data_IF_376513750011
#
_entry.id   IF_376513750011
#
_cell.length_a   1.000
_cell.length_b   1.000
_cell.length_c   1.000
_cell.angle_alpha   90.00
_cell.angle_beta   90.00
_cell.angle_gamma   90.00
#
_symmetry.space_group_name_H-M   'P 1'
#
loop_
_entity.id
_entity.type
_entity.pdbx_description
1 polymer ?
#
# COMPACT_ATOMS: atom_id res chain seq x y z
N UNK A 1 -2.79 26.78 -29.42
CA UNK A 1 -2.74 26.08 -28.47
C UNK A 1 -3.42 25.64 -27.74
N UNK A 2 -3.96 24.06 -27.18
CA UNK A 2 -5.20 23.84 -27.17
C UNK A 2 -4.96 23.66 -25.17
N UNK A 3 -5.44 24.88 -24.37
CA UNK A 3 -6.16 24.68 -23.29
C UNK A 3 -6.95 23.65 -22.72
N UNK A 4 -7.51 23.14 -23.79
CA UNK A 4 -8.80 22.37 -23.37
C UNK A 4 -7.98 20.81 -23.04
N UNK A 5 -7.08 20.57 -23.26
CA UNK A 5 -7.04 18.89 -22.97
C UNK A 5 -6.45 19.29 -21.27
N UNK A 6 -5.58 20.18 -20.97
CA UNK A 6 -4.85 20.12 -19.14
C UNK A 6 -6.18 20.39 -18.45
N UNK A 7 -7.42 21.58 -18.92
CA UNK A 7 -8.68 21.45 -18.06
C UNK A 7 -9.58 20.03 -17.85
N UNK A 8 -9.47 19.36 -18.91
CA UNK A 8 -10.14 17.94 -19.12
C UNK A 8 -9.47 16.79 -17.83
N UNK A 9 -7.95 16.94 -17.96
CA UNK A 9 -7.69 16.01 -17.10
C UNK A 9 -7.52 16.59 -15.70
N UNK A 10 -7.83 17.81 -15.38
CA UNK A 10 -7.74 18.35 -14.06
C UNK A 10 -9.67 18.41 -13.69
N UNK A 11 -10.42 18.53 -14.13
CA UNK A 11 -11.67 18.66 -14.24
C UNK A 11 -12.18 16.54 -14.04
N UNK A 12 -11.26 15.50 -14.52
CA UNK A 12 -11.29 14.73 -14.27
C UNK A 12 -10.96 13.76 -12.83
N UNK A 13 -10.22 14.36 -12.35
CA UNK A 13 -9.57 14.12 -11.35
C UNK A 13 -10.00 14.90 -10.23
N UNK A 14 -10.71 16.13 -10.29
CA UNK A 14 -11.42 16.73 -9.19
C UNK A 14 -13.24 16.19 -9.23
N UNK A 15 -13.48 15.98 -10.04
CA UNK A 15 -15.03 15.54 -9.92
C UNK A 15 -15.50 13.90 -9.60
N UNK A 16 -14.46 13.29 -8.85
CA UNK A 16 -14.34 11.75 -8.43
C UNK A 16 -14.84 11.06 -9.37
N UNK A 17 -14.35 10.84 -10.66
CA UNK A 17 -14.40 10.27 -11.61
C UNK A 17 -13.65 8.83 -11.25
N UNK A 18 -14.57 7.67 -11.02
CA UNK A 18 -14.02 6.42 -10.54
C UNK A 18 -12.82 6.05 -10.61
N UNK A 19 -11.89 6.09 -9.86
CA UNK A 19 -10.34 5.67 -10.26
C UNK A 19 -10.28 4.40 -10.61
N UNK A 20 -9.93 4.30 -11.63
CA UNK A 20 -9.61 2.82 -12.09
C UNK A 20 -9.10 1.70 -11.00
N UNK A 21 -8.75 0.38 -11.08
CA UNK A 21 -8.90 -0.10 -10.06
C UNK A 21 -7.55 -1.06 -10.60
N UNK A 22 -6.48 -0.83 -10.25
CA UNK A 22 -4.80 -1.82 -10.85
C UNK A 22 -5.76 -2.79 -10.75
N UNK A 23 -5.09 -3.91 -12.23
CA UNK A 23 -5.56 -5.40 -12.28
C UNK A 23 -4.89 -6.17 -11.42
N UNK A 24 -3.46 -5.63 -10.73
CA UNK A 24 -2.75 -6.18 -9.45
C UNK A 24 -3.70 -7.28 -8.51
N UNK A 25 -4.65 -5.78 -8.50
CA UNK A 25 -5.69 -6.19 -7.57
C UNK A 25 -7.00 -7.34 -7.70
N UNK A 26 -6.85 -7.74 -8.96
CA UNK A 26 -8.00 -8.58 -9.53
C UNK A 26 -7.34 -9.78 -9.87
N UNK A 27 -6.29 -10.06 -10.10
CA UNK A 27 -5.62 -10.99 -11.02
C UNK A 27 -5.73 -12.16 -10.06
N UNK A 28 -5.17 -13.46 -10.22
CA UNK A 28 -5.89 -14.58 -9.86
C UNK A 28 -7.42 -15.12 -9.22
N UNK A 29 -8.17 -14.06 -9.41
CA UNK A 29 -9.52 -14.26 -9.04
C UNK A 29 -10.19 -15.14 -9.78
N UNK A 30 -11.21 -15.80 -9.44
CA UNK A 30 -12.29 -15.63 -10.64
C UNK A 30 -13.33 -14.48 -10.89
N UNK A 31 -13.98 -14.89 -12.04
CA UNK A 31 -15.08 -13.55 -12.21
C UNK A 31 -15.57 -13.08 -11.36
N UNK A 32 -16.29 -13.85 -10.56
CA UNK A 32 -17.18 -13.60 -9.30
C UNK A 32 -16.53 -13.10 -8.05
N UNK A 33 -15.41 -13.26 -8.06
CA UNK A 33 -14.68 -12.70 -6.84
C UNK A 33 -13.67 -11.44 -7.18
N UNK A 34 -13.65 -11.23 -8.31
CA UNK A 34 -13.03 -10.43 -8.76
C UNK A 34 -14.20 -9.20 -8.70
N UNK A 35 -15.04 -9.13 -9.20
CA UNK A 35 -16.00 -8.47 -9.12
C UNK A 35 -16.50 -8.14 -7.66
N UNK A 36 -16.60 -9.12 -6.30
CA UNK A 36 -16.54 -8.75 -5.29
C UNK A 36 -15.20 -7.70 -4.80
N UNK A 37 -13.84 -8.21 -5.03
CA UNK A 37 -13.21 -7.20 -4.62
C UNK A 37 -13.20 -5.86 -5.25
N UNK A 38 -13.43 -5.73 -6.76
CA UNK A 38 -13.87 -4.46 -7.45
C UNK A 38 -14.49 -3.63 -6.23
N UNK A 39 -15.89 -4.30 -5.85
CA UNK A 39 -17.15 -3.50 -5.44
C UNK A 39 -16.43 -3.19 -3.71
N UNK A 40 -15.76 -3.97 -2.78
CA UNK A 40 -15.31 -3.65 -1.58
C UNK A 40 -14.17 -2.57 -1.82
N UNK A 41 -13.58 -2.04 -2.80
CA UNK A 41 -12.16 -1.79 -2.85
C UNK A 41 -12.77 -0.01 -3.36
N UNK A 42 -14.01 -0.18 -3.61
CA UNK A 42 -14.48 0.80 -4.07
C UNK A 42 -15.47 1.67 -3.00
N UNK A 43 -16.20 0.69 -1.93
CA UNK A 43 -16.86 0.91 -0.84
C UNK A 43 -15.66 1.33 0.56
N UNK A 44 -14.70 0.34 0.07
CA UNK A 44 -13.46 1.16 1.24
C UNK A 44 -12.50 2.46 0.92
N UNK A 45 -12.66 2.92 -0.10
CA UNK A 45 -12.35 4.22 -0.60
C UNK A 45 -13.13 5.60 -0.20
N UNK A 46 -14.75 5.22 -0.09
CA UNK A 46 -15.86 5.79 -0.17
C UNK A 46 -15.75 5.96 1.56
N UNK A 47 -15.79 5.31 1.93
CA UNK A 47 -15.82 4.76 3.83
C UNK A 47 -14.56 5.84 4.37
N UNK A 48 -13.29 5.54 3.49
CA UNK A 48 -11.88 6.19 3.53
C UNK A 48 -12.15 8.51 4.10
N UNK A 49 -12.91 8.77 2.53
CA UNK A 49 -12.98 10.03 2.63
C UNK A 49 -14.01 10.11 3.87
N UNK A 50 -14.65 9.60 4.34
CA UNK A 50 -15.66 9.94 5.27
C UNK A 50 -14.89 9.73 6.72
N UNK A 51 -13.70 9.17 6.86
CA UNK A 51 -12.80 8.91 7.83
C UNK A 51 -13.26 7.69 8.58
N UNK A 52 -13.99 6.46 7.69
CA UNK A 52 -14.07 5.40 8.40
C UNK A 52 -13.07 4.70 7.52
N UNK A 53 -12.58 3.19 8.37
CA UNK A 53 -11.82 2.51 7.86
C UNK A 53 -12.85 1.14 7.70
N UNK A 54 -12.70 0.71 6.49
CA UNK A 54 -13.22 -0.76 6.52
C UNK A 54 -12.38 -1.84 5.97
N UNK A 55 -12.28 -2.82 6.79
CA UNK A 55 -11.66 -3.96 6.34
C UNK A 55 -12.03 -5.11 5.36
N UNK A 56 -11.58 -5.42 4.37
CA UNK A 56 -12.13 -5.76 3.01
C UNK A 56 -12.33 -7.91 3.39
N UNK A 57 -13.37 -8.56 3.40
CA UNK A 57 -13.61 -10.20 3.08
C UNK A 57 -12.26 -11.11 2.39
N UNK A 58 -11.74 -11.91 2.74
CA UNK A 58 -11.54 -13.13 2.17
C UNK A 58 -12.09 -13.45 0.57
N UNK A 59 -11.40 -13.63 0.23
CA UNK A 59 -11.70 -14.20 -1.37
C UNK A 59 -11.56 -15.58 -1.50
N UNK A 60 -12.39 -16.54 -1.76
CA UNK A 60 -11.88 -17.61 -1.53
C UNK A 60 -11.17 -18.37 -2.89
N UNK A 61 -11.23 -17.59 -3.94
CA UNK A 61 -10.25 -17.90 -5.35
C UNK A 61 -9.04 -17.87 -4.98
N UNK A 62 -8.65 -16.87 -4.10
CA UNK A 62 -7.80 -16.40 -4.19
C UNK A 62 -6.49 -17.44 -3.54
N UNK A 63 -5.60 -17.91 -4.18
CA UNK A 63 -4.21 -18.34 -3.48
C UNK A 63 -3.52 -17.27 -2.76
N UNK A 64 -3.34 -16.92 -1.13
CA UNK A 64 -2.32 -15.88 -0.56
C UNK A 64 -0.86 -16.43 -1.19
N UNK A 65 -0.79 -15.42 -1.44
CA UNK A 65 0.89 -15.21 -1.67
C UNK A 65 1.50 -14.51 -0.95
N UNK A 66 2.37 -14.35 -0.59
CA UNK A 66 3.68 -13.61 0.17
C UNK A 66 4.44 -12.47 -0.50
N UNK A 67 3.76 -11.32 0.10
CA UNK A 67 4.79 -10.52 -0.39
C UNK A 67 6.12 -10.86 -0.59
N UNK A 68 6.81 -10.25 -1.92
CA UNK A 68 8.12 -10.60 -2.53
C UNK A 68 9.62 -9.64 -1.37
N UNK A 69 8.87 -8.53 -1.45
CA UNK A 69 9.88 -7.78 -0.17
C UNK A 69 9.47 -8.28 0.85
N UNK A 70 8.61 -8.93 2.09
CA UNK A 70 8.69 -10.06 2.87
C UNK A 70 9.29 -10.73 2.96
N UNK A 71 9.20 -11.62 1.98
CA UNK A 71 10.32 -12.88 2.21
C UNK A 71 11.42 -12.50 1.87
N UNK A 72 12.08 -11.16 0.83
CA UNK A 72 12.91 -10.98 0.84
C UNK A 72 13.42 -10.43 2.07
N UNK A 73 12.90 -9.95 2.51
CA UNK A 73 13.47 -8.73 4.15
C UNK A 73 13.41 -10.18 5.47
N UNK A 74 12.63 -11.33 5.19
CA UNK A 74 12.96 -12.33 6.31
C UNK A 74 13.99 -13.00 6.12
N UNK A 75 14.53 -13.18 4.67
CA UNK A 75 15.72 -13.77 4.73
C UNK A 75 16.94 -13.15 4.94
N UNK A 76 17.06 -11.64 4.75
CA UNK A 76 17.71 -10.74 5.67
C UNK A 76 17.98 -10.70 7.18
N UNK A 77 17.04 -10.44 7.48
CA UNK A 77 16.80 -9.96 8.98
C UNK A 77 15.77 -11.09 9.57
N UNK A 78 16.08 -12.33 9.53
CA UNK A 78 15.65 -12.92 10.23
C UNK A 78 14.96 -13.27 11.43
N UNK A 79 15.40 -12.48 12.47
CA UNK A 79 15.36 -12.31 13.99
C UNK A 79 14.64 -10.94 14.26
N UNK A 80 14.74 -9.89 13.06
CA UNK A 80 13.55 -8.82 13.11
C UNK A 80 12.24 -8.78 13.29
N UNK A 81 11.49 -9.14 14.36
CA UNK A 81 10.23 -9.20 13.62
C UNK A 81 9.76 -7.81 14.55
N UNK A 82 9.61 -7.10 15.23
CA UNK A 82 9.14 -5.77 15.53
C UNK A 82 9.82 -4.39 15.51
N UNK A 83 9.47 -3.55 15.26
CA UNK A 83 10.08 -2.26 14.32
C UNK A 83 11.21 -1.91 15.35
N UNK A 84 11.09 -1.76 16.72
CA UNK A 84 12.48 -1.64 17.28
C UNK A 84 13.48 -2.29 17.28
N UNK A 85 12.98 -3.71 16.76
CA UNK A 85 14.30 -4.50 16.55
C UNK A 85 14.83 -4.48 14.85
N UNK A 86 13.87 -4.23 14.30
CA UNK A 86 14.22 -3.49 12.42
C UNK A 86 14.99 -2.31 12.73
N UNK A 87 14.66 -1.34 13.59
CA UNK A 87 15.36 0.25 13.74
C UNK A 87 16.53 -0.33 13.85
N UNK A 88 16.89 -1.54 15.08
CA UNK A 88 18.59 -1.63 16.08
C UNK A 88 19.30 -2.25 14.35
N UNK A 89 18.63 -3.16 13.84
CA UNK A 89 19.40 -4.06 13.12
C UNK A 89 19.36 -3.10 11.39
N UNK A 90 18.67 -2.41 11.50
CA UNK A 90 18.66 -1.49 10.12
C UNK A 90 19.39 0.23 9.81
N UNK A 91 19.99 0.28 11.40
CA UNK A 91 19.85 1.85 11.74
C UNK A 91 19.03 2.88 10.91
N UNK A 92 18.08 2.39 10.79
CA UNK A 92 16.99 3.01 10.35
C UNK A 92 15.80 3.65 11.90
N UNK A 93 15.68 4.99 12.00
CA UNK A 93 15.16 5.33 13.08
C UNK A 93 13.82 5.04 12.95
N UNK A 94 13.50 4.30 14.24
CA UNK A 94 11.73 3.69 14.47
C UNK A 94 10.24 4.80 14.27
N UNK A 95 10.32 5.94 14.22
CA UNK A 95 9.72 6.70 13.68
C UNK A 95 9.72 7.25 12.21
N UNK A 96 10.50 6.46 11.88
CA UNK A 96 10.83 6.46 10.16
C UNK A 96 10.22 6.41 10.04
N UNK A 97 10.33 4.38 10.16
CA UNK A 97 9.66 2.79 9.88
C UNK A 97 8.14 2.76 10.34
N UNK A 98 8.22 3.59 11.32
CA UNK A 98 6.25 3.70 11.45
C UNK A 98 5.80 4.59 10.56
N UNK A 99 6.15 5.72 10.27
CA UNK A 99 5.91 6.63 9.65
C UNK A 99 5.05 6.38 7.61
N UNK A 100 6.57 5.25 7.45
CA UNK A 100 6.30 4.60 5.85
C UNK A 100 5.08 3.43 6.21
N UNK A 101 5.07 2.41 7.56
CA UNK A 101 4.32 1.66 7.95
C UNK A 101 2.63 1.98 7.62
N UNK A 102 2.86 2.96 8.26
CA UNK A 102 1.40 4.19 8.72
C UNK A 102 1.01 4.21 7.24
N UNK A 103 1.79 5.19 6.47
CA UNK A 103 1.64 5.36 4.76
C UNK A 103 0.70 4.54 3.76
N UNK A 104 1.13 2.89 4.34
CA UNK A 104 0.81 1.73 3.62
C UNK A 104 -0.32 1.45 4.36
N UNK A 105 -0.27 1.49 5.35
CA UNK A 105 -1.82 1.11 5.94
C UNK A 105 -3.05 2.03 5.23
N UNK A 106 -2.93 3.35 5.32
CA UNK A 106 -3.62 4.14 4.71
C UNK A 106 -3.90 4.39 2.88
N UNK A 107 -2.83 3.78 2.89
CA UNK A 107 -3.30 3.50 1.01
C UNK A 107 -3.91 1.98 0.69
N UNK A 108 -4.04 0.86 2.04
CA UNK A 108 -4.89 -0.49 1.89
C UNK A 108 -6.18 0.55 1.96
N UNK A 109 -6.69 1.23 2.61
CA UNK A 109 -8.04 2.02 3.16
C UNK A 109 -8.39 2.83 1.51
N UNK A 110 -7.46 3.50 1.08
CA UNK A 110 -7.86 4.81 0.03
C UNK A 110 -7.44 4.62 -1.13
N UNK A 111 -7.05 3.92 -1.48
CA UNK A 111 -6.31 3.03 -2.85
C UNK A 111 -6.72 1.61 -2.93
N UNK A 112 -6.29 0.72 -2.21
CA UNK A 112 -6.80 -0.80 -2.35
C UNK A 112 -5.64 -1.91 -2.25
N UNK A 113 -5.82 -3.06 -2.41
CA UNK A 113 -4.57 -3.82 -1.93
C UNK A 113 -4.69 -5.17 -3.22
N UNK A 114 -3.57 -6.02 -2.94
CA UNK A 114 -3.88 -6.99 -3.68
C UNK A 114 -5.01 -8.22 -2.86
N UNK A 115 -5.72 -9.01 -3.46
CA UNK A 115 -6.60 -9.89 -2.43
C UNK A 115 -5.69 -10.46 -0.73
N UNK A 116 -7.07 -10.96 -0.45
CA UNK A 116 -6.71 -11.11 1.26
C UNK A 116 -5.60 -10.69 1.85
N UNK A 117 -5.53 -9.56 1.95
CA UNK A 117 -4.65 -8.77 2.55
C UNK A 117 -5.15 -7.99 3.59
N UNK A 118 -4.36 -7.54 4.94
CA UNK A 118 -4.84 -6.36 6.26
C UNK A 118 -4.39 -5.24 5.97
N UNK A 119 -4.80 -4.01 6.46
CA UNK A 119 -3.85 -2.81 6.30
C UNK A 119 -2.63 -3.18 7.13
N UNK A 120 -2.44 -4.19 8.05
CA UNK A 120 -1.11 -4.17 8.64
C UNK A 120 -0.18 -4.93 7.52
N UNK A 121 -0.57 -6.15 6.80
CA UNK A 121 0.54 -6.78 5.72
C UNK A 121 0.89 -6.03 4.93
N UNK A 122 0.04 -5.34 4.27
CA UNK A 122 0.41 -4.28 3.58
C UNK A 122 1.30 -2.99 3.67
N UNK A 123 0.74 -2.76 5.27
CA UNK A 123 1.70 -1.24 5.75
C UNK A 123 3.37 -1.87 5.96
N UNK A 124 3.60 -3.05 6.13
CA UNK A 124 4.42 -4.34 6.52
C UNK A 124 5.82 -4.31 5.03
N UNK A 125 4.61 -4.75 4.13
CA UNK A 125 5.14 -4.95 2.82
C UNK A 125 5.79 -3.86 2.28
N UNK A 126 5.16 -2.63 2.73
CA UNK A 126 5.57 -1.31 2.31
C UNK A 126 7.02 -0.89 2.89
N UNK A 127 6.83 -0.85 4.37
CA UNK A 127 8.21 -0.99 5.14
C UNK A 127 9.33 -1.51 4.54
N UNK A 128 9.14 -2.97 4.61
CA UNK A 128 10.37 -3.99 3.86
C UNK A 128 10.76 -3.23 2.70
N UNK A 129 9.82 -2.81 1.75
CA UNK A 129 10.37 -2.48 0.43
C UNK A 129 10.87 -1.05 0.35
N UNK A 130 10.94 0.03 1.42
CA UNK A 130 11.56 0.78 1.92
C UNK A 130 12.79 0.73 2.53
N UNK A 131 13.21 -0.96 3.51
CA UNK A 131 14.05 -0.65 4.04
C UNK A 131 15.17 -1.43 3.01
N UNK A 132 14.51 -2.37 1.88
CA UNK A 132 15.43 -2.99 0.35
C UNK A 132 15.98 -2.04 -0.35
N UNK A 133 15.49 -1.11 -0.22
CA UNK A 133 15.72 -0.25 -1.57
C UNK A 133 14.80 -0.24 -2.65
N UNK A 134 13.43 -0.89 -2.25
CA UNK A 134 12.35 -0.73 -3.53
C UNK A 134 11.63 0.40 -3.79
N UNK A 135 11.32 0.55 -5.06
CA UNK A 135 10.43 1.93 -5.11
C UNK A 135 9.23 2.48 -4.05
N UNK A 136 9.13 1.89 -2.79
CA UNK A 136 8.74 2.90 -1.96
C UNK A 136 9.62 4.17 -1.07
N UNK A 137 11.31 3.63 -1.38
CA UNK A 137 12.49 4.34 -1.10
C UNK A 137 12.05 5.71 -1.58
N UNK A 138 11.92 5.56 -3.09
CA UNK A 138 11.21 7.05 -3.68
C UNK A 138 10.15 7.53 -3.59
N UNK A 139 9.34 6.59 -3.44
CA UNK A 139 7.76 7.13 -2.74
C UNK A 139 7.65 7.85 -2.12
N UNK A 140 8.39 7.32 -1.07
CA UNK A 140 8.22 7.65 0.63
C UNK A 140 10.01 8.67 0.89
N UNK A 141 10.58 9.50 0.20
CA UNK A 141 11.59 10.03 0.46
C UNK A 141 10.94 11.47 0.89
N UNK A 142 10.25 11.86 1.38
CA UNK A 142 9.95 13.40 2.55
C UNK A 142 10.03 12.37 3.46
N UNK A 143 9.75 11.21 4.18
CA UNK A 143 10.36 10.51 5.30
C UNK A 143 11.54 10.38 5.87
N UNK A 144 12.49 10.18 4.24
CA UNK A 144 13.80 9.93 4.84
C UNK A 144 14.51 11.26 4.52
N UNK A 145 14.22 12.35 4.12
CA UNK A 145 14.61 14.04 4.18
C UNK A 145 13.83 14.09 5.96
N UNK A 146 12.44 14.11 6.10
CA UNK A 146 12.36 14.74 7.71
C UNK A 146 12.79 13.54 8.66
N UNK A 147 13.27 12.80 8.44
CA UNK A 147 13.97 11.63 9.73
C UNK A 147 15.12 11.52 10.03
N UNK A 148 15.88 12.33 8.48
CA UNK A 148 17.00 12.20 8.36
C UNK A 148 17.65 11.00 7.84
N UNK A 149 17.41 9.74 7.17
CA UNK A 149 17.39 8.26 7.59
C UNK A 149 18.55 8.16 6.30
N UNK A 150 20.00 7.23 6.84
CA UNK A 150 21.15 6.81 6.08
C UNK A 150 20.23 5.68 5.59
N UNK A 151 20.88 5.16 4.53
CA UNK A 151 20.81 3.89 3.96
C UNK A 151 22.32 3.01 3.67
#
# INVERSE_FOLDING_TARGET
>A
MDNKSVKNKCVKNKCGGKRKIPKKYTRGLSKRDSMKQSKYIRTARKSYKKGKYVDRPKLKSYKKKESGWTAKFHKRYPNAKTVPQIARVTGIPAKALNAVKRKGMGAYYSSGSRPNQTAQSWGKARMYSYILGGPTRKIDNEITKKYNVKF
#
